data_IF_397308208570
#
_entry.id   IF_397308208570
#
_cell.length_a   1.000
_cell.length_b   1.000
_cell.length_c   1.000
_cell.angle_alpha   90.00
_cell.angle_beta   90.00
_cell.angle_gamma   90.00
#
_symmetry.space_group_name_H-M   'P 1'
#
loop_
_entity.id
_entity.type
_entity.pdbx_description
1 polymer ?
#
# COMPACT_ATOMS: atom_id res chain seq x y z
N UNK A 1 21.70 -12.78 -9.64
CA UNK A 1 20.65 -11.88 -8.79
C UNK A 1 20.91 -10.58 -7.89
N UNK A 2 20.83 -8.92 -8.51
CA UNK A 2 21.08 -8.44 -7.21
C UNK A 2 20.43 -8.28 -6.32
N UNK A 3 21.44 -8.24 -5.11
CA UNK A 3 21.28 -8.66 -3.76
C UNK A 3 19.86 -7.53 -3.24
N UNK A 4 18.92 -8.08 -3.08
CA UNK A 4 17.41 -6.73 -2.93
C UNK A 4 17.89 -6.69 -1.10
N UNK A 5 18.02 -5.29 -1.01
CA UNK A 5 18.38 -4.92 0.51
C UNK A 5 17.13 -4.38 1.09
N UNK A 6 16.18 -5.69 1.77
CA UNK A 6 15.52 -4.99 2.55
C UNK A 6 15.84 -4.20 4.20
N UNK A 7 14.99 -3.20 3.93
CA UNK A 7 15.05 -2.27 4.56
C UNK A 7 13.76 -1.71 5.55
N UNK A 8 13.46 -1.66 6.86
CA UNK A 8 12.49 -1.40 7.57
C UNK A 8 11.53 -0.05 7.42
N UNK A 9 10.27 -0.67 7.52
CA UNK A 9 9.89 1.35 7.48
C UNK A 9 10.67 2.14 8.18
N UNK A 10 11.04 1.71 9.49
CA UNK A 10 11.87 3.08 10.73
C UNK A 10 12.71 3.27 10.30
N UNK A 11 13.73 2.52 9.61
CA UNK A 11 15.24 2.82 9.27
C UNK A 11 14.90 3.98 7.75
N UNK A 12 13.68 3.46 6.78
CA UNK A 12 13.34 4.56 5.76
C UNK A 12 12.93 5.63 6.12
N UNK A 13 12.50 6.17 7.33
CA UNK A 13 11.98 7.18 7.71
C UNK A 13 12.72 7.99 8.92
N UNK A 14 14.18 7.00 8.95
CA UNK A 14 15.32 8.08 10.29
C UNK A 14 15.67 8.77 9.31
N UNK A 15 15.63 9.94 10.56
CA UNK A 15 16.43 11.12 9.80
C UNK A 15 15.78 12.14 9.08
N UNK A 16 14.43 11.89 8.53
CA UNK A 16 13.79 12.27 8.12
C UNK A 16 13.08 13.62 8.45
N UNK A 17 12.83 15.25 7.96
CA UNK A 17 11.93 15.97 8.46
C UNK A 17 10.55 15.81 8.27
N UNK A 18 9.78 16.95 9.31
CA UNK A 18 8.28 16.59 8.59
C UNK A 18 8.02 16.90 7.64
N UNK A 19 8.52 17.42 6.95
CA UNK A 19 8.01 18.03 5.02
C UNK A 19 8.51 16.46 4.14
N UNK A 20 9.04 16.22 4.48
CA UNK A 20 9.84 14.91 4.26
C UNK A 20 9.32 13.61 4.30
N UNK A 21 8.92 13.47 5.65
CA UNK A 21 7.91 12.06 6.48
C UNK A 21 6.26 12.56 5.31
N UNK A 22 5.93 13.66 5.58
CA UNK A 22 4.47 13.79 4.61
C UNK A 22 4.63 13.12 3.31
N UNK A 23 5.29 13.57 2.68
CA UNK A 23 5.79 13.48 1.12
C UNK A 23 5.77 11.27 1.31
N UNK A 24 6.79 11.63 1.29
CA UNK A 24 6.85 10.32 1.83
C UNK A 24 5.62 8.82 2.47
N UNK A 25 5.09 9.48 3.22
CA UNK A 25 3.74 8.73 3.44
C UNK A 25 2.62 9.04 2.89
N UNK A 26 2.38 10.10 1.80
CA UNK A 26 1.99 10.31 0.61
C UNK A 26 1.84 9.39 -0.50
N UNK A 27 3.18 9.48 -0.90
CA UNK A 27 3.60 8.47 -2.01
C UNK A 27 3.24 7.09 -2.04
N UNK A 28 3.57 6.45 -0.54
CA UNK A 28 3.14 5.02 0.14
C UNK A 28 1.67 5.04 0.06
N UNK A 29 1.17 6.01 0.83
CA UNK A 29 -0.14 5.51 0.24
C UNK A 29 -0.68 5.39 -1.14
N UNK A 30 -0.28 6.26 -2.07
CA UNK A 30 -0.95 6.32 -2.96
C UNK A 30 -0.43 5.08 -4.09
N UNK A 31 1.27 5.05 -3.77
CA UNK A 31 1.57 3.55 -4.74
C UNK A 31 1.41 2.65 -4.24
N UNK A 32 1.12 2.24 -3.17
CA UNK A 32 1.07 1.01 -2.36
C UNK A 32 -0.43 0.33 -1.56
N UNK A 33 -1.05 1.39 -0.94
CA UNK A 33 -1.99 1.27 -0.05
C UNK A 33 -3.47 1.45 -0.73
N UNK A 34 -3.62 2.45 -1.61
CA UNK A 34 -4.87 2.94 -2.66
C UNK A 34 -4.85 1.30 -3.45
N UNK A 35 -3.91 1.15 -3.90
CA UNK A 35 -4.06 -0.20 -5.43
C UNK A 35 -4.38 -1.57 -4.52
N UNK A 36 -3.62 -2.07 -3.33
CA UNK A 36 -4.37 -2.74 -2.49
C UNK A 36 -5.30 -2.80 -1.64
N UNK A 37 -6.24 -1.43 -1.36
CA UNK A 37 -7.55 -0.83 -1.19
C UNK A 37 -8.41 -1.46 -2.27
N UNK A 38 -8.29 -1.38 -3.19
CA UNK A 38 -8.83 -0.93 -4.86
C UNK A 38 -9.30 -2.67 -4.85
N UNK A 39 -8.28 -3.38 -5.02
CA UNK A 39 -8.52 -4.78 -5.51
C UNK A 39 -9.06 -5.50 -4.18
N UNK A 40 -8.79 -5.60 -2.70
CA UNK A 40 -9.69 -5.79 -1.79
C UNK A 40 -11.58 -5.59 -2.25
N UNK A 41 -11.44 -4.23 -2.39
CA UNK A 41 -12.84 -3.74 -2.86
C UNK A 41 -13.68 -4.55 -3.87
N UNK A 42 -12.70 -4.36 -5.14
CA UNK A 42 -13.14 -5.60 -6.06
C UNK A 42 -13.31 -6.80 -5.81
N UNK A 43 -12.48 -7.57 -5.00
CA UNK A 43 -12.49 -8.97 -4.69
C UNK A 43 -14.22 -9.24 -3.43
N UNK A 44 -13.87 -7.91 -2.74
CA UNK A 44 -15.43 -8.14 -1.79
C UNK A 44 -16.93 -8.28 -3.03
N UNK A 45 -16.58 -7.20 -3.67
CA UNK A 45 -17.89 -7.00 -4.78
C UNK A 45 -18.21 -8.14 -5.69
N UNK A 46 -16.80 -8.89 -6.13
CA UNK A 46 -17.17 -9.97 -6.85
C UNK A 46 -17.76 -10.96 -6.11
N UNK A 47 -17.25 -11.71 -4.82
CA UNK A 47 -17.74 -12.19 -4.01
C UNK A 47 -19.45 -12.59 -3.65
N UNK A 48 -20.00 -10.99 -3.49
CA UNK A 48 -20.95 -10.15 -3.32
C UNK A 48 -21.86 -10.54 -4.39
N UNK A 49 -21.50 -10.63 -6.00
CA UNK A 49 -22.28 -10.85 -6.90
C UNK A 49 -22.72 -12.15 -7.36
N UNK A 50 -21.92 -13.08 -6.69
CA UNK A 50 -21.56 -14.79 -6.90
C UNK A 50 -22.46 -15.04 -5.66
N UNK A 51 -22.60 -14.34 -4.70
CA UNK A 51 -23.32 -15.39 -3.61
C UNK A 51 -24.87 -14.90 -4.17
N UNK A 52 -25.39 -13.74 -4.12
CA UNK A 52 -26.39 -13.21 -4.86
C UNK A 52 -26.90 -14.01 -6.07
N UNK A 53 -26.54 -14.91 -6.89
CA UNK A 53 -26.56 -15.76 -7.79
C UNK A 53 -27.11 -16.94 -7.48
N UNK A 54 -26.69 -17.63 -6.60
CA UNK A 54 -26.97 -18.66 -5.71
C UNK A 54 -28.22 -18.51 -5.20
#
# INVERSE_FOLDING_TARGET
MKKVKVVTLQEAIEGMNEEKLERFKKERCEKFIKPLMEMNRKEIEGKKIFLNKQ
#
